data_IF_616343925611
#
_entry.id   IF_616343925611
#
_cell.length_a   1.000
_cell.length_b   1.000
_cell.length_c   1.000
_cell.angle_alpha   90.00
_cell.angle_beta   90.00
_cell.angle_gamma   90.00
#
_symmetry.space_group_name_H-M   'P 1'
#
loop_
_entity.id
_entity.type
_entity.pdbx_description
1 polymer ?
#
# COMPACT_ATOMS: atom_id res chain seq x y z
N UNK A 1 -0.82 2.38 18.26
CA UNK A 1 -0.39 3.85 18.02
C UNK A 1 -0.97 4.86 16.95
N UNK A 2 -1.14 5.93 18.22
CA UNK A 2 -1.98 7.08 17.03
C UNK A 2 -1.02 7.55 15.95
N UNK A 3 -1.35 8.27 14.58
CA UNK A 3 -0.88 8.83 13.63
C UNK A 3 0.12 9.69 14.32
N UNK A 4 -0.59 10.73 14.77
CA UNK A 4 0.69 11.75 15.82
C UNK A 4 1.70 11.23 16.30
N UNK A 5 1.43 9.96 17.07
CA UNK A 5 2.33 9.56 17.66
C UNK A 5 3.52 9.28 16.80
N UNK A 6 3.04 8.17 15.56
CA UNK A 6 3.96 8.05 14.74
C UNK A 6 4.67 8.57 14.19
N UNK A 7 4.10 9.94 13.26
CA UNK A 7 4.31 10.81 12.75
C UNK A 7 5.45 11.82 13.82
N UNK A 8 5.20 11.73 14.68
CA UNK A 8 6.54 12.51 16.21
C UNK A 8 7.52 11.44 16.29
N UNK A 9 7.39 10.76 15.97
CA UNK A 9 8.34 9.57 16.28
C UNK A 9 9.38 9.25 15.31
N UNK A 10 8.60 9.96 13.67
CA UNK A 10 9.41 9.91 12.60
C UNK A 10 10.10 10.73 12.46
N UNK A 11 10.06 11.98 12.88
CA UNK A 11 9.98 13.17 13.16
C UNK A 11 11.59 13.24 14.04
N UNK A 12 11.43 12.81 15.23
CA UNK A 12 12.39 12.18 16.23
C UNK A 12 13.76 11.94 15.37
N UNK A 13 13.42 10.68 14.86
CA UNK A 13 14.13 9.82 14.41
C UNK A 13 14.92 10.66 12.85
N UNK A 14 14.29 11.42 12.18
CA UNK A 14 14.56 12.17 10.97
C UNK A 14 15.67 13.11 11.70
N UNK A 15 15.33 13.72 12.96
CA UNK A 15 16.60 14.82 13.07
C UNK A 15 17.89 13.68 13.48
N UNK A 16 17.66 12.59 13.26
CA UNK A 16 19.57 12.23 13.57
C UNK A 16 20.02 12.44 12.15
N UNK A 17 19.71 12.33 10.74
CA UNK A 17 20.37 13.04 9.76
C UNK A 17 19.86 14.74 9.49
N UNK A 18 19.99 15.50 10.60
CA UNK A 18 20.44 16.59 10.55
C UNK A 18 19.27 17.15 9.90
N UNK A 19 18.13 16.85 9.22
CA UNK A 19 17.47 18.12 7.86
C UNK A 19 17.31 19.26 8.29
N UNK A 20 17.71 20.64 7.46
CA UNK A 20 17.10 21.89 7.43
C UNK A 20 15.90 21.66 7.41
N UNK A 21 14.60 21.09 6.78
CA UNK A 21 13.72 20.98 6.76
C UNK A 21 12.84 19.37 6.25
N UNK A 22 11.69 18.97 7.22
CA UNK A 22 11.56 17.75 6.68
C UNK A 22 9.64 18.11 6.60
N UNK A 23 9.17 16.88 5.81
CA UNK A 23 7.86 17.12 5.41
C UNK A 23 7.26 16.04 5.39
N UNK A 24 6.41 15.49 6.41
CA UNK A 24 5.71 13.94 5.64
C UNK A 24 4.72 14.65 5.15
N UNK A 25 3.89 14.44 3.83
CA UNK A 25 2.72 14.59 2.79
C UNK A 25 2.60 13.59 2.89
N UNK A 26 0.73 13.54 2.50
CA UNK A 26 0.23 12.50 1.52
C UNK A 26 0.37 12.12 0.38
N UNK A 27 0.15 11.36 -0.54
CA UNK A 27 -0.10 11.34 -1.89
C UNK A 27 -0.80 12.20 -2.51
N UNK A 28 -1.75 13.28 -1.77
CA UNK A 28 -2.39 14.40 -2.38
C UNK A 28 -1.56 15.36 -2.30
N UNK A 29 -0.61 15.43 -1.84
CA UNK A 29 0.50 16.84 -1.52
C UNK A 29 0.08 17.53 -0.16
N UNK A 30 -0.73 16.98 0.70
CA UNK A 30 -1.48 17.49 1.51
C UNK A 30 -0.53 17.31 2.49
N UNK A 31 0.37 18.25 3.71
CA UNK A 31 1.33 18.24 4.54
C UNK A 31 0.45 17.47 6.13
N UNK A 32 1.01 16.36 6.69
CA UNK A 32 0.85 15.81 7.66
C UNK A 32 1.80 16.21 9.18
N UNK A 33 2.84 16.46 8.96
CA UNK A 33 3.67 17.35 9.53
C UNK A 33 4.44 17.90 9.04
N UNK A 34 5.09 19.12 8.73
CA UNK A 34 5.99 20.49 8.56
C UNK A 34 7.11 21.49 9.36
N UNK A 35 8.11 21.81 8.41
CA UNK A 35 8.58 22.57 9.21
C UNK A 35 9.05 23.67 7.95
N UNK A 36 8.61 23.33 6.99
CA UNK A 36 8.26 24.13 5.43
C UNK A 36 8.14 25.16 6.24
N UNK A 37 7.89 26.51 5.41
CA UNK A 37 7.44 27.95 5.19
C UNK A 37 6.12 27.62 4.05
N UNK A 38 5.34 28.47 4.58
CA UNK A 38 4.27 28.34 3.65
C UNK A 38 4.21 28.54 2.18
N UNK A 39 4.99 28.95 1.69
CA UNK A 39 5.48 29.41 0.84
C UNK A 39 5.97 28.14 -0.23
N UNK A 40 6.70 27.22 0.61
CA UNK A 40 7.33 26.31 0.18
C UNK A 40 6.05 24.97 0.10
N UNK A 41 5.26 25.16 0.64
CA UNK A 41 4.07 23.62 0.83
C UNK A 41 3.87 23.63 -0.74
N UNK A 42 3.02 24.81 -1.26
CA UNK A 42 2.61 24.68 -2.75
C UNK A 42 3.87 23.94 -3.34
N UNK A 43 5.30 24.42 -3.44
CA UNK A 43 6.07 24.20 -4.06
C UNK A 43 6.41 22.09 -3.58
N UNK A 44 6.24 21.60 -3.00
CA UNK A 44 6.38 20.53 -2.65
C UNK A 44 5.43 19.65 -2.38
N UNK A 45 3.96 20.19 -2.57
CA UNK A 45 2.96 19.63 -2.92
C UNK A 45 2.69 19.16 -4.11
N UNK A 46 3.02 20.30 -5.01
CA UNK A 46 3.28 19.94 -6.80
C UNK A 46 4.12 19.35 -6.98
N UNK A 47 5.11 18.98 -6.35
CA UNK A 47 6.33 18.10 -5.96
C UNK A 47 5.93 16.42 -6.21
N UNK A 48 5.44 16.45 -4.33
CA UNK A 48 5.13 15.07 -4.47
C UNK A 48 4.20 14.02 -5.13
N UNK A 49 2.71 15.48 -5.46
CA UNK A 49 2.22 15.06 -6.35
C UNK A 49 2.75 14.44 -7.72
N UNK A 50 3.39 15.03 -8.54
CA UNK A 50 4.39 14.78 -9.45
C UNK A 50 4.97 13.74 -9.42
N UNK A 51 5.51 13.18 -8.46
CA UNK A 51 5.96 12.18 -8.20
C UNK A 51 5.39 11.19 -7.53
N UNK A 52 4.14 11.02 -7.08
CA UNK A 52 3.42 10.32 -6.51
C UNK A 52 3.65 8.54 -7.09
N UNK A 53 3.83 8.81 -8.30
CA UNK A 53 3.91 7.05 -9.35
C UNK A 53 5.38 6.49 -8.90
N UNK A 54 6.78 7.02 -7.88
CA UNK A 54 7.62 6.63 -7.97
C UNK A 54 7.19 5.33 -6.63
N UNK A 55 8.01 4.04 -7.12
CA UNK A 55 8.10 2.90 -6.05
C UNK A 55 8.05 3.05 -4.87
N UNK A 56 7.46 2.45 -3.76
CA UNK A 56 7.88 2.55 -2.15
C UNK A 56 9.44 2.17 -1.93
N UNK A 57 9.98 2.43 -1.00
CA UNK A 57 11.41 2.54 -0.83
C UNK A 57 12.34 3.38 -1.53
N UNK A 58 11.54 3.47 -2.83
CA UNK A 58 12.62 4.74 -3.68
C UNK A 58 12.51 6.16 -3.22
N UNK A 59 13.36 7.00 -3.87
CA UNK A 59 13.75 8.73 -3.56
C UNK A 59 14.48 9.00 -4.62
N UNK A 60 14.12 10.34 -4.60
CA UNK A 60 14.17 11.71 -5.87
C UNK A 60 15.47 12.18 -4.58
N UNK A 61 16.60 12.44 -5.41
CA UNK A 61 17.70 13.12 -4.84
C UNK A 61 17.99 14.00 -5.95
N UNK A 62 17.82 15.53 -5.14
CA UNK A 62 17.59 16.44 -6.11
C UNK A 62 19.37 17.59 -5.92
N UNK A 63 20.04 17.88 -6.06
CA UNK A 63 21.02 19.31 -6.25
C UNK A 63 20.77 20.16 -5.81
N UNK A 64 20.42 21.05 -4.43
CA UNK A 64 19.78 22.45 -4.09
C UNK A 64 21.25 23.48 -5.20
N UNK A 65 21.05 24.20 -5.96
CA UNK A 65 21.93 25.55 -6.44
C UNK A 65 22.15 25.79 -5.55
N UNK A 66 23.94 26.02 -5.79
CA UNK A 66 24.63 27.14 -5.05
C UNK A 66 24.81 26.08 -3.38
N UNK A 67 24.63 25.30 -2.98
CA UNK A 67 24.69 24.72 -1.74
C UNK A 67 25.24 23.61 -1.66
N UNK A 68 25.28 22.75 -0.48
CA UNK A 68 25.72 21.07 -0.22
C UNK A 68 24.51 20.42 0.10
N UNK A 69 23.35 20.63 -0.01
CA UNK A 69 22.45 20.53 0.84
C UNK A 69 21.84 19.79 -0.70
N UNK A 70 20.68 18.98 -0.19
CA UNK A 70 20.05 17.67 -1.29
C UNK A 70 19.19 18.10 -0.66
N UNK A 71 17.89 17.93 -1.69
CA UNK A 71 16.38 17.36 -1.59
C UNK A 71 16.07 16.18 -1.70
N UNK A 72 15.83 15.49 -1.14
CA UNK A 72 15.29 14.31 -1.04
C UNK A 72 13.36 14.06 -1.01
N UNK A 73 13.19 13.27 -1.79
CA UNK A 73 11.56 12.74 -2.03
C UNK A 73 11.33 11.47 -1.82
N UNK A 74 11.34 11.02 -0.48
CA UNK A 74 11.04 9.40 -0.23
C UNK A 74 9.77 8.40 -0.28
N UNK A 75 9.20 7.88 -0.84
CA UNK A 75 7.83 7.33 -0.54
C UNK A 75 8.79 5.96 0.34
N UNK A 76 7.48 6.46 1.58
CA UNK A 76 7.29 5.28 2.52
C UNK A 76 6.12 4.24 2.47
N UNK A 77 5.15 4.62 2.35
CA UNK A 77 4.04 4.17 1.06
C UNK A 77 3.26 4.47 0.29
N UNK A 78 1.84 3.57 0.07
CA UNK A 78 1.54 4.16 -1.56
C UNK A 78 0.80 5.83 -1.05
N UNK A 79 0.61 5.92 0.09
CA UNK A 79 -0.25 7.62 0.50
C UNK A 79 0.66 8.40 1.15
N UNK A 80 2.40 7.86 1.02
CA UNK A 80 3.03 8.62 2.38
C UNK A 80 4.51 9.12 1.81
N UNK A 81 4.81 10.18 1.71
CA UNK A 81 5.83 10.62 1.50
C UNK A 81 7.14 11.97 2.62
N UNK A 82 8.07 11.09 3.18
CA UNK A 82 9.05 11.90 3.19
C UNK A 82 9.44 12.86 2.30
N UNK A 83 9.77 14.02 2.67
CA UNK A 83 10.29 15.48 1.74
C UNK A 83 11.25 15.80 2.93
N UNK A 84 12.79 16.22 2.31
CA UNK A 84 14.03 16.45 3.13
C UNK A 84 14.84 17.54 2.78
N UNK A 85 15.39 18.00 3.57
CA UNK A 85 16.85 18.83 3.21
C UNK A 85 17.77 18.79 3.78
N UNK A 86 18.65 17.77 3.63
CA UNK A 86 19.87 17.74 4.49
C UNK A 86 21.52 17.81 3.71
N UNK A 87 22.46 17.63 3.60
CA UNK A 87 23.96 17.54 3.64
C UNK A 87 24.52 16.30 4.23
N UNK A 88 23.70 15.17 4.70
CA UNK A 88 24.35 14.23 5.55
C UNK A 88 24.56 13.43 4.04
N UNK A 89 25.38 12.46 4.17
CA UNK A 89 26.00 11.36 3.19
C UNK A 89 24.36 10.58 3.35
N UNK A 90 24.84 10.09 1.30
CA UNK A 90 23.04 10.01 0.88
C UNK A 90 23.09 8.36 1.67
N UNK A 91 24.27 7.31 1.53
CA UNK A 91 23.98 6.12 2.65
C UNK A 91 23.46 6.11 3.92
N UNK A 92 23.52 6.93 4.93
CA UNK A 92 23.20 7.82 6.01
C UNK A 92 21.57 7.67 5.87
N UNK A 93 21.20 8.78 5.14
CA UNK A 93 19.61 8.96 4.98
C UNK A 93 18.99 7.77 4.64
N UNK A 94 19.52 6.62 3.39
CA UNK A 94 19.09 5.57 3.16
C UNK A 94 18.65 4.80 4.03
N UNK A 95 19.33 4.60 5.15
CA UNK A 95 19.67 3.84 6.09
C UNK A 95 18.58 4.14 6.93
N UNK A 96 18.40 5.34 7.05
CA UNK A 96 17.26 6.18 7.82
C UNK A 96 15.96 5.83 7.60
N UNK A 97 15.79 6.05 5.89
CA UNK A 97 14.39 5.88 5.64
C UNK A 97 14.32 4.48 5.59
N UNK A 98 15.39 3.41 5.27
CA UNK A 98 14.44 1.87 5.46
C UNK A 98 14.57 1.46 6.48
N UNK A 99 14.83 2.40 7.57
CA UNK A 99 14.38 2.02 9.38
C UNK A 99 12.95 2.43 8.85
N UNK A 100 12.78 4.11 9.14
CA UNK A 100 11.82 4.29 9.17
C UNK A 100 10.59 3.83 8.04
N UNK A 101 10.52 3.32 6.95
CA UNK A 101 9.39 2.09 6.14
C UNK A 101 8.85 0.99 6.96
N UNK A 102 10.18 0.45 7.36
CA UNK A 102 10.57 -0.86 8.29
C UNK A 102 9.14 -0.69 9.21
N UNK A 103 9.73 0.43 10.32
CA UNK A 103 9.28 1.05 11.47
C UNK A 103 7.99 1.17 11.47
N UNK A 104 7.85 1.83 10.60
CA UNK A 104 6.10 2.67 10.79
C UNK A 104 5.44 2.79 9.30
N UNK A 105 5.84 1.93 8.09
CA UNK A 105 5.44 1.87 6.83
C UNK A 105 3.88 1.49 7.08
N UNK A 106 3.88 0.57 7.73
CA UNK A 106 2.33 -0.51 8.10
C UNK A 106 1.79 0.60 8.64
N UNK A 107 1.53 1.05 10.20
CA UNK A 107 0.96 2.11 10.87
C UNK A 107 0.46 2.85 10.24
N UNK A 108 1.27 3.87 9.17
CA UNK A 108 1.04 4.78 8.57
C UNK A 108 0.53 4.90 7.51
N UNK A 109 0.22 3.90 6.80
CA UNK A 109 -0.59 2.99 5.56
C UNK A 109 -2.15 2.78 6.16
N UNK A 110 -1.85 2.33 7.21
CA UNK A 110 -3.40 1.90 8.31
C UNK A 110 -4.33 3.77 8.92
N UNK A 111 -3.54 4.88 8.88
CA UNK A 111 -4.14 5.59 9.29
C UNK A 111 -4.17 6.16 8.10
N UNK A 112 -3.62 6.27 6.97
CA UNK A 112 -4.14 6.73 6.13
C UNK A 112 -5.11 6.69 4.97
N UNK A 113 -4.98 5.34 4.95
CA UNK A 113 -6.43 4.23 4.36
C UNK A 113 -7.61 5.00 5.02
N UNK A 114 -8.46 5.95 4.36
CA UNK A 114 -9.28 6.62 4.55
C UNK A 114 -10.34 5.35 4.60
N UNK A 115 -11.23 5.04 6.03
CA UNK A 115 -12.04 3.59 5.49
C UNK A 115 -13.37 4.62 4.26
N UNK A 116 -13.08 3.48 3.66
CA UNK A 116 -13.73 3.96 2.11
C UNK A 116 -15.12 4.96 2.81
N UNK A 117 -15.42 6.19 2.56
CA UNK A 117 -16.56 6.66 2.72
C UNK A 117 -17.44 7.10 2.10
N UNK A 118 -18.60 5.93 1.39
CA UNK A 118 -19.12 5.99 0.72
C UNK A 118 -18.83 4.88 -0.37
N UNK A 119 -19.10 3.29 -0.61
CA UNK A 119 -18.51 2.71 -2.06
C UNK A 119 -18.02 3.67 -3.64
N UNK A 120 -17.22 4.19 -3.38
CA UNK A 120 -16.62 4.15 -4.98
C UNK A 120 -17.09 2.76 -5.89
N UNK A 121 -17.49 2.91 -6.83
CA UNK A 121 -17.35 1.86 -7.62
C UNK A 121 -16.27 1.54 -7.64
N UNK A 122 -15.27 0.39 -7.17
CA UNK A 122 -14.35 0.17 -7.53
C UNK A 122 -14.56 -0.56 -9.35
N UNK A 123 -13.29 0.06 -10.06
CA UNK A 123 -13.43 -0.25 -11.44
C UNK A 123 -12.91 -1.63 -11.06
N UNK A 124 -13.76 -2.64 -12.38
CA UNK A 124 -13.55 -3.64 -12.47
C UNK A 124 -12.57 -3.76 -13.39
N UNK A 125 -11.28 -4.65 -12.83
CA UNK A 125 -10.34 -4.85 -13.75
C UNK A 125 -10.65 -5.94 -14.54
N UNK A 126 -10.59 -5.86 -15.74
CA UNK A 126 -10.63 -7.17 -16.86
C UNK A 126 -9.87 -8.46 -16.39
N UNK A 127 -8.38 -8.42 -15.67
CA UNK A 127 -7.48 -9.06 -15.77
C UNK A 127 -7.85 -10.25 -14.44
N UNK A 128 -8.59 -9.62 -13.20
CA UNK A 128 -8.74 -10.37 -11.96
C UNK A 128 -9.95 -10.81 -12.55
N UNK A 129 -10.58 -12.05 -12.58
CA UNK A 129 -11.82 -13.27 -12.83
C UNK A 129 -11.87 -12.65 -10.90
N UNK A 130 -11.78 -13.22 -9.79
CA UNK A 130 -12.63 -13.61 -8.88
C UNK A 130 -11.44 -12.86 -7.87
N UNK A 131 -12.11 -11.79 -6.83
CA UNK A 131 -10.95 -12.25 -5.22
C UNK A 131 -12.28 -11.94 -4.62
N UNK A 132 -12.27 -13.81 -3.85
CA UNK A 132 -13.16 -14.06 -3.10
C UNK A 132 -12.74 -14.31 -1.47
N UNK A 133 -13.38 -14.00 -0.32
CA UNK A 133 -13.65 -14.94 0.88
C UNK A 133 -14.54 -16.05 1.09
N UNK A 134 -14.64 -17.16 0.71
CA UNK A 134 -15.38 -18.30 1.27
C UNK A 134 -14.97 -18.86 2.67
N UNK A 135 -16.10 -19.52 3.28
CA UNK A 135 -15.54 -20.08 4.66
C UNK A 135 -16.50 -21.50 4.07
N UNK A 136 -16.72 -22.69 4.81
CA UNK A 136 -17.46 -23.93 5.23
C UNK A 136 -18.05 -23.42 6.51
N UNK A 137 -19.86 -23.60 6.02
CA UNK A 137 -20.76 -23.17 6.67
C UNK A 137 -21.20 -24.58 7.04
N UNK A 138 -22.66 -24.36 7.90
CA UNK A 138 -23.59 -25.86 7.98
C UNK A 138 -23.74 -26.40 7.05
N UNK A 139 -24.06 -25.34 5.67
CA UNK A 139 -24.87 -26.02 4.49
C UNK A 139 -23.80 -26.01 3.41
N UNK A 140 -22.50 -26.18 3.66
CA UNK A 140 -21.60 -26.34 2.94
C UNK A 140 -20.43 -25.51 2.80
N UNK A 141 -19.57 -25.49 1.25
CA UNK A 141 -18.83 -24.21 1.33
C UNK A 141 -19.45 -23.53 1.09
N UNK A 142 -19.33 -21.74 0.79
CA UNK A 142 -19.94 -20.41 0.21
C UNK A 142 -19.20 -19.48 0.08
N UNK A 143 -19.49 -18.79 -0.49
CA UNK A 143 -18.71 -17.26 -0.42
C UNK A 143 -19.48 -16.10 0.26
N UNK A 144 -18.36 -15.67 1.33
CA UNK A 144 -19.19 -14.57 1.85
C UNK A 144 -18.99 -13.36 1.33
N UNK A 145 -17.76 -13.33 1.00
CA UNK A 145 -17.47 -11.92 -0.15
C UNK A 145 -16.53 -12.11 -1.28
N UNK A 146 -16.83 -11.36 -2.02
CA UNK A 146 -16.36 -11.55 -3.31
C UNK A 146 -16.17 -10.32 -4.31
N UNK A 147 -14.97 -9.78 -5.49
CA UNK A 147 -15.27 -9.12 -6.04
C UNK A 147 -14.93 -9.82 -7.92
N UNK A 148 -14.75 -8.95 -9.06
CA UNK A 148 -16.21 -8.23 -9.09
C UNK A 148 -17.77 -8.51 -8.23
N UNK A 149 -18.49 -7.70 -7.89
CA UNK A 149 -19.87 -8.21 -7.84
C UNK A 149 -20.62 -8.52 -8.67
N UNK A 150 -20.29 -8.21 -9.96
CA UNK A 150 -20.66 -8.95 -11.08
C UNK A 150 -20.96 -10.43 -11.25
N UNK A 151 -19.75 -10.66 -10.44
CA UNK A 151 -20.02 -12.23 -10.86
C UNK A 151 -21.75 -12.98 -10.79
N UNK A 152 -21.93 -13.91 -11.30
CA UNK A 152 -23.09 -14.42 -11.04
C UNK A 152 -22.67 -15.28 -9.66
N UNK A 153 -24.10 -16.07 -8.91
CA UNK A 153 -23.82 -16.99 -7.90
C UNK A 153 -23.54 -18.24 -8.01
N UNK A 154 -23.72 -18.85 -9.31
CA UNK A 154 -23.06 -19.88 -9.39
C UNK A 154 -21.66 -20.17 -9.79
N UNK A 155 -21.05 -18.91 -10.52
CA UNK A 155 -19.54 -18.90 -10.65
C UNK A 155 -18.74 -18.66 -9.22
N UNK A 156 -19.63 -18.03 -8.49
CA UNK A 156 -18.79 -17.57 -7.07
C UNK A 156 -19.00 -18.83 -6.14
N UNK A 157 -20.37 -19.83 -6.02
CA UNK A 157 -20.46 -20.50 -5.40
C UNK A 157 -19.28 -22.02 -6.15
N UNK A 158 -18.61 -22.22 -7.35
CA UNK A 158 -17.57 -23.17 -7.97
C UNK A 158 -16.62 -22.50 -7.44
N UNK A 159 -16.34 -21.51 -7.80
CA UNK A 159 -15.31 -20.69 -7.10
C UNK A 159 -14.70 -21.49 -5.27
N UNK A 160 -16.02 -20.79 -4.61
CA UNK A 160 -16.06 -21.30 -3.18
C UNK A 160 -15.72 -22.84 -2.76
N UNK A 161 -16.61 -23.38 -3.73
CA UNK A 161 -16.46 -24.64 -3.85
C UNK A 161 -15.01 -25.25 -4.11
N UNK A 162 -14.38 -25.05 -5.16
CA UNK A 162 -13.26 -25.64 -5.75
C UNK A 162 -12.11 -25.46 -4.26
N UNK A 163 -12.12 -23.77 -3.86
CA UNK A 163 -11.01 -23.65 -3.25
C UNK A 163 -11.18 -24.29 -1.73
N UNK A 164 -12.38 -24.61 -1.17
CA UNK A 164 -12.29 -25.22 0.30
C UNK A 164 -12.39 -26.62 0.08
N UNK A 165 -12.68 -27.69 -1.04
CA UNK A 165 -11.71 -28.91 -1.10
C UNK A 165 -10.35 -29.38 -1.29
N UNK A 166 -9.69 -28.25 -1.22
CA UNK A 166 -8.44 -28.56 -1.12
C UNK A 166 -8.04 -29.19 0.09
N UNK A 167 -9.04 -28.80 1.33
CA UNK A 167 -8.74 -28.88 2.50
C UNK A 167 -9.53 -30.56 3.40
N UNK A 168 -10.03 -30.61 2.00
CA UNK A 168 -10.54 -32.41 2.09
C UNK A 168 -9.35 -33.91 1.30
N UNK A 169 -8.59 -32.59 0.89
CA UNK A 169 -7.49 -33.95 -0.02
C UNK A 169 -6.10 -34.22 0.88
N UNK A 170 -6.29 -34.09 2.17
CA UNK A 170 -5.70 -34.45 3.26
C UNK A 170 -4.54 -33.89 4.13
N UNK A 171 -4.58 -33.29 4.64
CA UNK A 171 -3.71 -32.82 5.52
C UNK A 171 -3.72 -33.56 7.44
N UNK A 172 -2.57 -33.71 7.92
CA UNK A 172 -2.90 -34.38 9.13
C UNK A 172 -3.34 -34.04 10.22
N UNK A 173 -3.91 -34.67 11.16
CA UNK A 173 -5.09 -34.75 12.13
C UNK A 173 -3.97 -34.27 13.20
N UNK A 174 -3.40 -33.04 13.16
CA UNK A 174 -3.07 -31.84 14.11
C UNK A 174 -3.77 -30.53 14.65
N UNK A 175 -4.09 -30.72 15.49
CA UNK A 175 -4.58 -29.36 16.63
C UNK A 175 -4.43 -28.13 16.17
N UNK A 176 -3.15 -28.02 14.65
CA UNK A 176 -2.61 -26.76 14.38
C UNK A 176 -3.35 -26.18 13.28
N UNK A 177 -3.75 -24.90 13.36
CA UNK A 177 -4.42 -24.15 12.62
C UNK A 177 -3.55 -24.03 11.41
N UNK A 178 -4.75 -24.61 10.30
CA UNK A 178 -4.02 -25.35 8.71
C UNK A 178 -3.79 -23.92 8.13
N UNK A 179 -2.57 -23.18 8.03
CA UNK A 179 -2.53 -22.40 6.70
C UNK A 179 -1.89 -22.81 6.03
N UNK A 180 -2.37 -22.95 4.51
CA UNK A 180 -1.25 -22.98 3.52
C UNK A 180 -1.89 -22.75 2.37
N UNK A 181 -1.24 -22.20 1.11
CA UNK A 181 -1.25 -21.59 -0.40
C UNK A 181 -1.26 -23.01 -1.11
N UNK A 182 -1.91 -22.62 -2.41
CA UNK A 182 -1.67 -23.72 -3.39
C UNK A 182 -2.62 -23.23 -4.72
N UNK A 183 -1.43 -22.91 -6.15
CA UNK A 183 -1.78 -22.72 -6.64
C UNK A 183 -2.90 -23.51 -7.80
N UNK A 184 -4.17 -23.32 -8.41
CA UNK A 184 -4.74 -24.28 -8.92
C UNK A 184 -5.83 -23.48 -9.56
N UNK A 185 -5.63 -24.49 -11.35
CA UNK A 185 -6.32 -23.99 -12.20
C UNK A 185 -7.93 -24.11 -12.27
N UNK A 186 -8.76 -23.31 -12.31
CA UNK A 186 -9.83 -22.72 -12.74
C UNK A 186 -10.67 -22.94 -13.98
N UNK A 187 -12.03 -22.66 -14.15
CA UNK A 187 -12.42 -22.67 -15.70
C UNK A 187 -12.04 -21.36 -16.12
N UNK A 188 -12.04 -20.72 -15.93
CA UNK A 188 -11.98 -19.19 -15.99
C UNK A 188 -11.00 -18.64 -16.06
N UNK A 189 -9.78 -19.22 -15.49
CA UNK A 189 -8.33 -18.61 -14.80
C UNK A 189 -7.55 -19.70 -14.25
N UNK A 190 -6.29 -18.77 -13.63
CA UNK A 190 -5.36 -19.49 -12.63
C UNK A 190 -5.45 -18.92 -11.40
N UNK A 191 -5.50 -19.68 -10.25
CA UNK A 191 -5.77 -18.92 -9.06
C UNK A 191 -4.75 -19.39 -7.82
N UNK A 192 -4.55 -18.70 -7.26
CA UNK A 192 -3.58 -18.71 -5.63
C UNK A 192 -4.97 -18.80 -4.34
N UNK A 193 -4.74 -20.00 -3.84
CA UNK A 193 -6.25 -19.99 -2.92
C UNK A 193 -5.01 -20.53 -1.63
N UNK A 194 -5.26 -19.63 -0.93
CA UNK A 194 -4.64 -19.46 0.74
C UNK A 194 -6.20 -19.89 1.48
N UNK A 195 -5.56 -20.84 2.34
CA UNK A 195 -6.70 -21.54 2.87
C UNK A 195 -6.26 -21.25 4.59
N UNK A 196 -7.04 -21.09 5.47
CA UNK A 196 -7.06 -20.83 6.79
C UNK A 196 -8.01 -21.19 7.83
N UNK A 197 -7.96 -21.46 9.17
CA UNK A 197 -8.94 -21.92 10.25
C UNK A 197 -9.20 -20.77 11.14
N UNK A 198 -10.78 -20.26 11.38
CA UNK A 198 -11.21 -19.91 11.64
C UNK A 198 -11.92 -20.48 13.13
N UNK A 199 -11.77 -19.83 14.38
CA UNK A 199 -12.26 -20.13 15.55
C UNK A 199 -13.47 -20.44 16.00
N UNK A 200 -14.39 -20.97 15.78
CA UNK A 200 -16.00 -20.84 16.12
C UNK A 200 -16.10 -22.60 17.26
N UNK A 201 -16.12 -21.97 18.32
CA UNK A 201 -16.20 -22.61 19.92
C UNK A 201 -17.89 -23.46 19.46
N UNK A 202 -18.03 -23.55 18.68
CA UNK A 202 -19.89 -24.12 18.74
C UNK A 202 -20.26 -25.14 17.96
N UNK A 203 -18.69 -24.99 16.69
CA UNK A 203 -19.37 -26.37 15.71
C UNK A 203 -18.40 -27.34 15.95
N UNK A 204 -18.40 -28.49 15.69
CA UNK A 204 -17.55 -29.88 15.20
C UNK A 204 -15.99 -29.70 14.82
N UNK A 205 -15.39 -29.93 15.70
CA UNK A 205 -13.85 -29.79 15.63
C UNK A 205 -13.54 -28.10 16.24
N UNK A 206 -14.43 -27.02 16.69
CA UNK A 206 -14.01 -26.16 16.99
C UNK A 206 -13.74 -24.78 16.01
N UNK A 207 -13.76 -25.21 14.85
CA UNK A 207 -13.52 -24.38 13.45
C UNK A 207 -13.99 -24.45 12.47
N UNK A 208 -13.75 -23.46 12.19
CA UNK A 208 -14.49 -23.33 10.62
C UNK A 208 -13.01 -23.24 9.04
N UNK A 209 -13.30 -24.16 8.40
CA UNK A 209 -12.57 -23.82 7.15
C UNK A 209 -12.86 -22.68 6.40
N UNK A 210 -11.68 -21.98 6.28
CA UNK A 210 -11.72 -20.88 5.30
C UNK A 210 -10.71 -20.59 4.29
N UNK A 211 -11.30 -19.85 2.91
CA UNK A 211 -10.17 -19.45 2.33
C UNK A 211 -10.31 -18.07 1.32
N UNK A 212 -9.48 -17.73 1.31
CA UNK A 212 -9.18 -16.55 0.17
C UNK A 212 -8.28 -16.93 -1.09
N UNK A 213 -9.34 -16.44 -2.10
CA UNK A 213 -8.80 -16.83 -3.15
C UNK A 213 -8.70 -15.74 -4.26
N UNK A 214 -7.49 -15.57 -5.28
CA UNK A 214 -7.22 -14.72 -5.76
C UNK A 214 -6.81 -15.58 -7.48
N UNK A 215 -8.05 -14.85 -8.03
CA UNK A 215 -8.22 -15.84 -9.52
C UNK A 215 -7.85 -14.45 -10.55
N UNK A 216 -6.65 -14.98 -11.65
CA UNK A 216 -6.61 -14.47 -12.83
C UNK A 216 -7.34 -14.71 -13.90
N UNK A 217 -7.22 -14.24 -14.86
CA UNK A 217 -7.12 -14.97 -16.38
C UNK A 217 -6.08 -15.71 -17.02
N UNK A 218 -6.43 -16.79 -17.40
CA UNK A 218 -5.46 -17.70 -18.08
C UNK A 218 -4.01 -16.65 -18.55
N UNK A 219 -4.41 -16.25 -19.11
CA UNK A 219 -3.10 -15.16 -20.08
C UNK A 219 -2.31 -14.29 -19.06
N UNK A 220 -2.47 -14.28 -17.48
CA UNK A 220 -1.93 -13.76 -16.89
C UNK A 220 -1.11 -14.61 -16.00
N UNK A 221 -1.41 -16.02 -16.06
CA UNK A 221 -0.44 -16.83 -15.22
C UNK A 221 0.76 -16.38 -14.58
N UNK A 222 1.74 -16.13 -16.10
CA UNK A 222 2.77 -15.71 -15.32
C UNK A 222 3.17 -14.39 -13.97
N UNK A 223 2.51 -13.54 -14.52
CA UNK A 223 2.13 -12.53 -13.43
C UNK A 223 1.64 -13.18 -12.23
N UNK A 224 0.63 -14.34 -12.08
CA UNK A 224 0.38 -14.86 -10.90
C UNK A 224 1.30 -15.16 -10.01
N UNK A 225 2.29 -15.96 -11.17
CA UNK A 225 3.60 -17.21 -10.27
C UNK A 225 4.66 -15.93 -9.86
N UNK A 226 5.21 -14.84 -11.06
CA UNK A 226 6.15 -14.08 -10.09
C UNK A 226 5.92 -13.25 -8.69
N UNK A 227 4.75 -13.25 -8.40
CA UNK A 227 4.13 -12.61 -7.71
C UNK A 227 3.52 -13.28 -6.54
N UNK A 228 3.81 -14.49 -6.31
CA UNK A 228 3.04 -15.48 -5.86
C UNK A 228 3.07 -15.10 -4.37
N UNK A 229 4.43 -15.17 -3.63
CA UNK A 229 4.94 -14.62 -2.23
C UNK A 229 4.18 -13.73 -1.89
N UNK A 230 4.56 -12.60 -2.65
CA UNK A 230 3.48 -11.34 -2.25
C UNK A 230 2.24 -11.53 -2.08
N UNK A 231 1.18 -12.11 -3.01
CA UNK A 231 0.35 -12.25 -3.03
C UNK A 231 -0.38 -12.91 -1.50
N UNK A 232 0.52 -14.39 -1.49
CA UNK A 232 0.35 -15.53 -0.13
C UNK A 232 0.58 -14.55 1.34
N UNK A 233 1.96 -13.83 1.09
CA UNK A 233 2.13 -13.03 2.51
C UNK A 233 0.91 -12.03 2.54
N UNK A 234 0.21 -11.38 1.33
CA UNK A 234 -1.06 -10.19 1.85
C UNK A 234 -2.39 -11.08 1.89
N UNK A 235 -2.40 -12.06 1.25
CA UNK A 235 -3.80 -12.93 1.74
C UNK A 235 -3.84 -13.27 2.75
N UNK A 236 -2.85 -13.98 3.69
CA UNK A 236 -2.44 -14.02 5.22
C UNK A 236 -2.82 -13.10 5.90
N UNK A 237 -2.12 -11.44 5.56
CA UNK A 237 -2.14 -10.52 6.45
C UNK A 237 -3.79 -10.17 6.44
N UNK A 238 -4.23 -10.35 5.35
CA UNK A 238 -5.97 -10.78 5.07
C UNK A 238 -6.54 -11.43 6.18
N UNK A 239 -5.98 -12.53 6.38
CA UNK A 239 -6.86 -13.87 7.04
C UNK A 239 -6.78 -13.36 8.38
N UNK A 240 -5.64 -12.66 8.81
CA UNK A 240 -5.30 -12.45 10.37
C UNK A 240 -6.56 -11.47 10.46
N UNK A 241 -6.42 -10.29 9.82
CA UNK A 241 -7.63 -9.26 10.14
C UNK A 241 -9.13 -9.64 9.83
N UNK A 242 -9.17 -11.06 9.30
CA UNK A 242 -10.76 -11.41 9.47
C UNK A 242 -11.13 -12.12 10.55
N UNK A 243 -9.85 -12.96 10.75
CA UNK A 243 -9.79 -13.55 12.41
C UNK A 243 -9.72 -12.68 13.41
N UNK A 244 -9.63 -11.38 13.47
CA UNK A 244 -9.93 -10.18 14.00
C UNK A 244 -11.21 -9.73 14.64
N UNK A 245 -11.84 -9.93 13.51
CA UNK A 245 -13.24 -9.64 13.39
C UNK A 245 -13.40 -8.58 12.26
N UNK A 246 -12.49 -8.40 11.37
CA UNK A 246 -12.82 -7.42 10.30
C UNK A 246 -13.46 -7.57 9.27
N UNK A 247 -14.71 -6.66 8.88
CA UNK A 247 -15.48 -6.94 8.18
C UNK A 247 -15.07 -7.38 6.60
N UNK A 248 -15.11 -8.80 6.50
CA UNK A 248 -14.99 -9.05 5.04
C UNK A 248 -15.16 -8.45 3.57
N UNK A 249 -15.79 -7.95 3.58
CA UNK A 249 -16.72 -7.14 2.40
C UNK A 249 -15.39 -5.99 1.98
N UNK A 250 -15.18 -5.31 3.13
CA UNK A 250 -13.80 -3.87 2.75
C UNK A 250 -12.81 -4.53 2.77
N UNK A 251 -12.97 -5.44 3.49
CA UNK A 251 -11.73 -6.31 3.31
C UNK A 251 -10.88 -7.05 1.63
N UNK A 252 -12.18 -7.43 1.06
CA UNK A 252 -12.17 -8.06 -0.10
C UNK A 252 -11.74 -6.82 -0.87
N UNK A 253 -12.44 -6.04 -1.21
CA UNK A 253 -12.67 -4.52 -1.94
C UNK A 253 -10.90 -4.41 -2.22
N UNK A 254 -10.49 -3.92 -0.84
CA UNK A 254 -9.24 -3.36 -0.69
C UNK A 254 -8.38 -4.08 -1.13
N UNK A 255 -8.17 -5.75 -1.01
CA UNK A 255 -8.00 -6.66 -1.33
C UNK A 255 -7.50 -6.59 -2.92
N UNK A 256 -8.81 -6.48 -3.53
CA UNK A 256 -9.29 -6.67 -4.88
C UNK A 256 -8.31 -4.84 -5.47
N UNK A 257 -8.64 -4.07 -5.02
CA UNK A 257 -8.03 -2.97 -5.65
C UNK A 257 -6.41 -2.78 -5.67
N UNK A 258 -5.89 -3.58 -4.24
CA UNK A 258 -4.85 -3.52 -4.68
C UNK A 258 -3.91 -4.37 -5.70
N UNK A 259 -4.81 -5.44 -5.79
CA UNK A 259 -4.10 -6.46 -6.39
C UNK A 259 -4.29 -5.97 -7.95
N UNK A 260 -5.65 -5.05 -8.53
CA UNK A 260 -5.00 -4.07 -9.83
C UNK A 260 -4.18 -3.23 -10.23
N UNK A 261 -4.09 -2.42 -8.67
CA UNK A 261 -2.77 -1.45 -8.83
C UNK A 261 -1.49 -2.15 -9.31
N UNK A 262 -1.45 -3.42 -8.21
CA UNK A 262 -0.11 -4.13 -8.40
C UNK A 262 0.23 -4.86 -9.59
N UNK A 263 -0.76 -5.10 -10.25
CA UNK A 263 -0.80 -5.68 -11.95
C UNK A 263 -0.53 -4.28 -12.67
N UNK A 264 -1.22 -3.36 -12.69
CA UNK A 264 -0.77 -2.35 -13.44
C UNK A 264 0.85 -1.29 -13.36
N UNK A 265 1.18 -1.68 -12.54
CA UNK A 265 2.80 -1.77 -12.07
C UNK A 265 3.97 -2.05 -13.06
N UNK A 266 3.64 -3.42 -14.47
CA UNK A 266 4.84 -3.27 -15.05
C UNK A 266 4.18 -3.41 -16.54
N UNK A 267 2.87 -2.97 -16.79
CA UNK A 267 2.44 -2.56 -18.41
C UNK A 267 3.18 -1.34 -19.12
N UNK A 268 2.91 -0.60 -17.68
CA UNK A 268 3.86 1.05 -17.88
C UNK A 268 5.06 1.27 -18.64
N UNK A 269 5.85 0.50 -17.59
CA UNK A 269 7.36 0.17 -17.43
C UNK A 269 7.83 0.10 -19.19
N UNK A 270 7.17 -0.73 -20.06
CA UNK A 270 7.65 -1.10 -21.36
C UNK A 270 6.71 -0.47 -22.99
N UNK A 271 5.74 0.15 -22.75
CA UNK A 271 4.45 0.47 -23.71
C UNK A 271 4.57 1.72 -23.93
N UNK A 272 4.81 2.35 -23.53
CA UNK A 272 4.81 4.32 -23.94
C UNK A 272 5.82 5.09 -24.17
N UNK A 273 6.17 5.42 -25.56
CA UNK A 273 7.07 6.63 -26.05
C UNK A 273 6.92 7.80 -25.63
N UNK A 274 5.36 7.73 -24.92
CA UNK A 274 4.70 9.32 -25.51
C UNK A 274 4.40 9.69 -23.57
N UNK A 275 4.99 9.24 -22.73
CA UNK A 275 5.19 9.71 -21.40
C UNK A 275 6.59 10.47 -21.22
N UNK A 276 7.17 10.42 -22.02
CA UNK A 276 8.34 11.98 -22.42
C UNK A 276 7.71 13.65 -22.61
N UNK A 277 6.43 13.60 -22.91
CA UNK A 277 6.21 14.73 -23.46
C UNK A 277 5.09 15.33 -22.57
N UNK A 278 5.05 15.41 -21.57
CA UNK A 278 4.21 16.06 -20.56
C UNK A 278 4.71 16.40 -19.18
N UNK A 279 6.32 16.84 -19.57
CA UNK A 279 7.24 17.23 -18.75
C UNK A 279 7.29 18.94 -18.54
N UNK A 280 6.87 19.79 -17.96
CA UNK A 280 7.14 21.03 -17.92
C UNK A 280 8.68 21.25 -17.97
N UNK A 281 8.79 22.06 -19.07
CA UNK A 281 10.35 22.19 -18.92
C UNK A 281 11.10 21.82 -18.04
N UNK A 282 12.15 20.80 -17.50
CA UNK A 282 13.33 20.94 -16.50
C UNK A 282 13.70 22.75 -15.53
N UNK A 283 13.78 23.42 -16.67
CA UNK A 283 14.45 24.47 -16.41
C UNK A 283 12.99 25.31 -15.47
N UNK A 284 11.51 25.53 -15.87
CA UNK A 284 10.85 26.15 -14.90
C UNK A 284 10.43 25.81 -13.68
N UNK A 285 11.00 24.52 -13.47
CA UNK A 285 11.12 23.74 -11.98
C UNK A 285 12.27 24.94 -10.88
N UNK A 286 13.43 24.18 -12.08
CA UNK A 286 14.89 24.78 -11.47
C UNK A 286 14.97 26.15 -11.51
N UNK A 287 14.08 26.55 -11.56
CA UNK A 287 13.86 28.62 -11.34
C UNK A 287 13.16 28.48 -10.45
N UNK A 288 12.21 28.22 -10.55
CA UNK A 288 10.99 27.88 -9.48
C UNK A 288 11.64 27.99 -7.52
N UNK A 289 12.72 26.46 -7.94
CA UNK A 289 13.30 26.04 -6.89
C UNK A 289 14.50 26.77 -6.37
N UNK A 290 15.31 27.33 -7.36
CA UNK A 290 16.15 28.79 -7.35
C UNK A 290 15.82 29.53 -6.55
N UNK A 291 14.97 30.35 -6.64
CA UNK A 291 14.28 31.56 -5.78
C UNK A 291 13.49 31.47 -4.65
N UNK A 292 12.99 30.14 -4.56
CA UNK A 292 12.92 29.75 -2.63
C UNK A 292 13.67 28.93 -1.83
N UNK A 293 14.82 28.43 -2.68
CA UNK A 293 15.75 28.36 -1.76
C UNK A 293 17.01 29.18 -1.02
N UNK A 294 16.38 30.50 -2.08
CA UNK A 294 17.43 31.71 -1.41
C UNK A 294 16.24 32.04 -0.12
N UNK A 295 15.08 31.85 -0.18
CA UNK A 295 14.43 32.14 0.82
C UNK A 295 14.41 31.28 1.98
N UNK A 296 14.56 29.99 1.82
CA UNK A 296 14.83 29.27 2.97
C UNK A 296 16.45 29.30 3.77
N UNK A 297 17.33 29.98 3.10
CA UNK A 297 18.61 30.25 3.96
C UNK A 297 18.57 31.56 4.25
N UNK A 298 17.32 32.35 4.45
CA UNK A 298 17.49 33.69 5.36
C UNK A 298 16.87 33.49 6.53
N UNK A 299 16.31 31.94 6.47
CA UNK A 299 15.42 31.75 8.07
C UNK A 299 16.33 31.03 8.87
N UNK A 300 17.15 31.19 9.41
CA UNK A 300 18.14 30.36 10.80
C UNK A 300 17.10 29.69 11.93
N UNK A 301 17.62 28.32 11.60
CA UNK A 301 16.80 27.26 12.37
C UNK A 301 16.12 27.39 13.91
N UNK A 302 14.99 27.95 13.96
CA UNK A 302 13.94 27.34 15.18
C UNK A 302 14.12 26.87 15.28
N UNK A 303 14.42 25.79 16.97
CA UNK A 303 13.90 24.38 17.13
C UNK A 303 12.46 23.94 16.19
N UNK A 304 12.79 22.90 15.91
CA UNK A 304 11.69 21.98 15.50
C UNK A 304 10.47 21.88 16.20
N UNK A 305 10.09 23.15 16.55
CA UNK A 305 8.46 23.07 16.35
C UNK A 305 7.59 22.50 15.65
N UNK A 306 7.11 21.35 15.30
CA UNK A 306 6.13 21.05 14.58
C UNK A 306 5.01 21.25 14.61
N UNK A 307 4.45 22.33 13.53
CA UNK A 307 3.03 23.18 14.00
C UNK A 307 1.81 22.14 13.65
N UNK A 308 0.85 21.68 14.57
CA UNK A 308 0.18 20.52 14.43
C UNK A 308 -1.56 21.17 13.71
N UNK A 309 -1.12 22.65 13.55
CA UNK A 309 -2.83 23.13 13.34
C UNK A 309 -2.89 23.11 11.94
N UNK A 310 -4.01 22.33 11.86
CA UNK A 310 -5.45 21.90 10.77
C UNK A 310 -5.68 21.11 10.71
N UNK A 311 -6.97 20.33 11.27
CA UNK A 311 -7.60 19.67 10.87
C UNK A 311 -8.84 20.35 11.80
N UNK A 312 -9.74 21.29 11.73
CA UNK A 312 -11.13 21.35 11.86
C UNK A 312 -11.68 22.15 10.86
N UNK A 313 -12.42 21.26 10.44
CA UNK A 313 -13.57 21.40 9.24
C UNK A 313 -13.62 20.14 8.74
#
# INVERSE_FOLDING_TARGET
MELKEAVYKIAQELNEIRPTNIGILDANGSFIASNFSEGSHNLISKIVKQYSSIPINNYIKQDLPNSNYFLYIYKISTEIFIVCITNTLENLVLQKFGQITRDYGSVLLEHLQTPPAKPKKVPVDDRIVAVAYSKTGDLGPTAVSWMPKSLNEQEIFEIAAKSLLILSAGFDRSLALHESSSVLPFEHGIGMVFVFSIVAPHTRGRTYDAAITLLLRKEYRKALLERLDLFEKDAKMLADKIRGGGRPDLLIEQFYEYVSNSLNQRVEAFTSPQAQKVIPSDFELKKAMKQEVKRIQVEHPKSLDLDFRRRRR
#
